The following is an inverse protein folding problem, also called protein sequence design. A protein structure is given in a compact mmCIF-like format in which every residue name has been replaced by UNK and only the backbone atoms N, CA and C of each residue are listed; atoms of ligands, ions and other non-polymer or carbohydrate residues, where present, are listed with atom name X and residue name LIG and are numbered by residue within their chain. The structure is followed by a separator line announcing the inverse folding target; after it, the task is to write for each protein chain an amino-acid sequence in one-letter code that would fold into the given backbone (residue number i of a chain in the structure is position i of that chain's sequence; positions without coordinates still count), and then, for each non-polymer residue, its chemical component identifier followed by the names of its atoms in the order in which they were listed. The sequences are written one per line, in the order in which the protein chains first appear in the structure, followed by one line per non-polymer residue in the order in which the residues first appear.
data_IF_012139844088
#
_entry.id   IF_012139844088
#
_cell.length_a   1.000
_cell.length_b   1.000
_cell.length_c   1.000
_cell.angle_alpha   90.00
_cell.angle_beta   90.00
_cell.angle_gamma   90.00
#
_symmetry.space_group_name_H-M   'P 1'
#
loop_
_entity.id
_entity.type
_entity.pdbx_description
1 polymer ?
#
# COMPACT_ATOMS: atom_id res chain seq x y z
N UNK A 1 13.58 -10.18 -1.41
CA UNK A 1 12.91 -11.16 -0.31
C UNK A 1 13.09 -11.96 -1.01
N UNK A 2 13.22 -13.24 -0.27
CA UNK A 2 13.32 -14.57 -1.02
C UNK A 2 14.06 -14.42 -2.40
N UNK A 3 13.82 -15.15 -3.52
CA UNK A 3 14.57 -14.85 -4.98
C UNK A 3 13.96 -14.04 -5.62
N UNK A 4 13.11 -13.26 -4.99
CA UNK A 4 12.76 -11.75 -5.74
C UNK A 4 13.41 -10.75 -5.47
N UNK A 5 13.41 -9.93 -6.69
CA UNK A 5 13.48 -8.17 -6.50
C UNK A 5 12.24 -7.67 -6.42
N UNK A 6 11.69 -6.05 -5.31
CA UNK A 6 10.33 -5.83 -5.00
C UNK A 6 10.54 -4.65 -5.38
N UNK A 7 10.11 -3.86 -6.49
CA UNK A 7 9.86 -2.81 -6.79
C UNK A 7 8.70 -1.87 -5.80
N UNK A 8 8.66 -1.10 -5.19
CA UNK A 8 7.71 0.03 -4.73
C UNK A 8 7.47 1.11 -5.23
N UNK A 9 6.44 1.46 -5.80
CA UNK A 9 6.20 2.77 -6.60
C UNK A 9 4.46 3.08 -5.44
N UNK A 10 4.31 4.29 -5.94
CA UNK A 10 2.82 4.86 -5.37
C UNK A 10 1.77 5.64 -6.55
N UNK A 11 0.47 5.28 -6.52
CA UNK A 11 -0.34 6.18 -7.08
C UNK A 11 -1.66 5.99 -6.67
N UNK A 12 -2.14 7.23 -7.12
CA UNK A 12 -3.76 7.49 -6.43
C UNK A 12 -4.77 6.22 -7.02
N UNK A 13 -5.61 5.71 -6.47
CA UNK A 13 -6.73 4.32 -6.85
C UNK A 13 -6.99 5.09 -7.86
N UNK A 14 -7.04 4.29 -8.84
CA UNK A 14 -7.45 4.02 -10.27
C UNK A 14 -8.75 5.17 -10.94
N UNK A 15 -9.88 5.35 -10.07
CA UNK A 15 -10.52 6.24 -10.14
C UNK A 15 -10.87 7.33 -11.27
N UNK A 16 -11.24 7.37 -12.45
CA UNK A 16 -11.47 8.53 -13.24
C UNK A 16 -11.51 9.95 -12.43
N UNK A 17 -11.97 9.90 -11.49
CA UNK A 17 -11.94 11.56 -11.15
C UNK A 17 -11.13 11.70 -9.99
N UNK A 18 -9.87 11.10 -9.90
CA UNK A 18 -8.99 10.57 -8.99
C UNK A 18 -9.47 10.97 -7.17
N UNK A 19 -10.39 10.07 -6.90
CA UNK A 19 -11.16 10.41 -5.97
C UNK A 19 -10.63 8.58 -5.42
N UNK A 20 -10.58 8.05 -3.69
CA UNK A 20 -10.28 7.70 -3.60
C UNK A 20 -8.41 7.63 -2.56
N UNK A 21 -7.83 7.20 -2.56
CA UNK A 21 -6.24 7.60 -1.96
C UNK A 21 -5.23 7.34 -2.69
N UNK A 22 -3.99 7.84 -2.03
CA UNK A 22 -2.85 7.58 -2.86
C UNK A 22 -2.01 6.43 -2.00
N UNK A 23 -1.66 5.85 -2.53
CA UNK A 23 -1.72 4.33 -2.20
C UNK A 23 -0.24 3.66 -2.64
N UNK A 24 0.07 2.69 -1.71
CA UNK A 24 1.88 2.31 -1.87
C UNK A 24 0.83 0.69 -3.00
N UNK A 25 2.11 0.68 -3.68
CA UNK A 25 2.07 -0.59 -4.70
C UNK A 25 3.26 -1.06 -4.83
N UNK A 26 3.07 -2.38 -5.33
CA UNK A 26 4.63 -3.07 -5.21
C UNK A 26 4.25 -3.86 -6.99
N UNK A 27 5.54 -4.58 -7.34
CA UNK A 27 5.62 -5.28 -8.25
C UNK A 27 7.14 -6.00 -7.74
N UNK A 28 6.88 -7.40 -8.55
CA UNK A 28 7.96 -8.44 -8.14
C UNK A 28 9.09 -8.83 -9.53
N UNK A 29 9.96 -9.16 -9.59
CA UNK A 29 10.89 -9.56 -10.54
C UNK A 29 12.42 -11.15 -9.87
N UNK A 30 12.48 -11.29 -10.98
CA UNK A 30 13.37 -12.25 -10.59
C UNK A 30 14.94 -11.46 -10.85
N UNK A 31 14.96 -10.98 -11.67
CA UNK A 31 16.08 -9.26 -11.83
C UNK A 31 15.65 -8.92 -11.43
N UNK A 32 16.69 -7.66 -11.47
CA UNK A 32 16.99 -5.80 -10.80
C UNK A 32 16.22 -5.30 -12.03
N UNK A 33 16.45 -5.83 -13.01
CA UNK A 33 16.31 -5.18 -14.86
C UNK A 33 14.93 -5.48 -14.89
N UNK A 34 14.10 -6.25 -13.66
CA UNK A 34 12.85 -6.61 -14.61
C UNK A 34 12.85 -8.22 -15.40
N UNK A 35 12.10 -8.38 -16.36
CA UNK A 35 11.09 -7.41 -16.49
C UNK A 35 9.87 -7.72 -14.97
N UNK A 36 9.27 -6.78 -14.52
CA UNK A 36 8.47 -6.91 -13.38
C UNK A 36 7.34 -7.26 -13.52
N UNK A 37 6.22 -7.59 -12.99
CA UNK A 37 4.77 -7.99 -12.30
C UNK A 37 4.23 -6.91 -12.57
N UNK A 38 2.42 -7.16 -12.97
CA UNK A 38 1.75 -6.23 -13.22
C UNK A 38 1.83 -5.25 -11.32
N UNK A 39 1.40 -4.25 -11.00
CA UNK A 39 1.36 -3.30 -10.15
C UNK A 39 -0.06 -4.71 -9.43
N UNK A 40 0.47 -4.28 -7.80
CA UNK A 40 -0.42 -5.06 -6.52
C UNK A 40 -0.43 -4.09 -5.57
N UNK A 41 -1.94 -4.15 -5.19
CA UNK A 41 -1.65 -3.01 -4.02
C UNK A 41 -0.65 -3.48 -2.37
N UNK A 42 -0.23 -2.76 -1.80
CA UNK A 42 0.11 -3.10 -0.83
C UNK A 42 -0.20 -2.13 0.51
N UNK A 43 -1.20 -1.02 0.18
CA UNK A 43 -1.37 -0.08 1.34
C UNK A 43 -2.21 0.95 0.94
N UNK A 44 -3.36 1.21 1.78
CA UNK A 44 -4.05 2.46 1.20
C UNK A 44 -3.25 3.63 1.97
N UNK A 45 -3.18 4.97 1.44
CA UNK A 45 -2.77 5.91 1.88
C UNK A 45 -1.17 5.77 2.49
N UNK A 46 -0.52 4.87 1.85
CA UNK A 46 0.41 5.01 2.28
C UNK A 46 1.53 5.90 0.89
N UNK A 47 1.17 6.25 0.15
CA UNK A 47 1.84 7.63 -0.80
C UNK A 47 3.00 8.22 -0.54
N UNK A 48 3.78 8.43 -0.57
CA UNK A 48 4.94 8.82 -0.27
C UNK A 48 5.42 8.07 0.81
N UNK A 49 4.95 6.89 1.23
CA UNK A 49 5.28 6.25 2.10
C UNK A 49 7.22 5.46 2.02
N UNK A 50 8.11 5.47 2.81
CA UNK A 50 9.21 4.57 2.59
C UNK A 50 8.94 3.62 3.35
N UNK A 51 8.78 2.40 2.56
CA UNK A 51 9.06 1.08 2.94
C UNK A 51 10.75 0.27 3.70
N UNK A 52 10.70 -0.02 4.78
CA UNK A 52 11.98 -0.02 5.52
C UNK A 52 12.06 -1.75 6.32
N UNK A 53 13.03 -2.15 7.00
CA UNK A 53 13.42 -2.82 7.82
C UNK A 53 14.35 -2.20 9.23
N UNK A 54 13.50 -2.61 10.56
CA UNK A 54 14.35 -2.02 11.69
C UNK A 54 15.35 -3.42 11.91
N UNK A 55 15.82 -3.01 12.93
CA UNK A 55 16.59 -3.69 13.61
C UNK A 55 16.72 -5.89 14.25
N UNK A 56 15.27 -5.25 14.43
CA UNK A 56 14.92 -6.55 14.91
C UNK A 56 14.10 -7.04 13.53
N UNK A 57 14.46 -6.81 12.72
CA UNK A 57 13.77 -7.71 10.99
C UNK A 57 12.10 -7.31 11.00
N UNK A 58 11.37 -6.60 11.90
CA UNK A 58 10.53 -5.87 11.28
C UNK A 58 10.25 -5.04 10.20
N UNK A 59 8.99 -5.12 9.28
CA UNK A 59 8.98 -4.69 7.88
C UNK A 59 8.19 -3.06 8.23
N UNK A 60 8.33 -2.19 8.61
CA UNK A 60 7.53 -0.63 8.48
C UNK A 60 7.61 -0.01 7.11
N UNK A 61 6.17 0.82 7.28
CA UNK A 61 6.25 1.66 6.39
C UNK A 61 6.15 3.26 6.64
N UNK A 62 7.02 4.22 6.65
CA UNK A 62 6.16 5.95 6.74
C UNK A 62 4.59 6.08 5.85
N UNK A 63 4.05 7.10 6.92
CA UNK A 63 3.08 7.18 6.30
C UNK A 63 2.55 8.82 6.65
N UNK A 64 1.64 9.98 6.20
CA UNK A 64 1.51 11.20 6.80
C UNK A 64 -0.25 10.66 6.89
N UNK A 65 -0.94 9.91 6.50
CA UNK A 65 -2.01 9.80 7.06
C UNK A 65 -1.80 8.71 8.72
N UNK A 66 -2.58 10.04 9.35
CA UNK A 66 -2.20 9.21 11.07
C UNK A 66 -3.86 9.76 11.64
N UNK A 67 -4.77 10.35 10.77
CA UNK A 67 -6.16 10.83 11.15
C UNK A 67 -7.06 9.77 11.45
N UNK A 68 -8.14 10.62 10.94
CA UNK A 68 -9.44 9.65 11.24
C UNK A 68 -9.37 8.32 10.14
N UNK A 69 -9.89 7.13 10.43
CA UNK A 69 -10.25 5.90 9.08
C UNK A 69 -11.57 6.55 8.46
N UNK A 70 -11.30 6.97 7.13
CA UNK A 70 -11.85 6.99 6.30
C UNK A 70 -12.68 5.36 5.65
N UNK A 71 -13.96 5.01 6.38
CA UNK A 71 -14.73 4.23 5.89
C UNK A 71 -14.56 3.70 4.20
N UNK A 72 -14.53 2.79 3.48
CA UNK A 72 -14.60 2.50 2.55
C UNK A 72 -15.92 3.36 1.45
N UNK A 73 -16.44 3.16 2.49
CA UNK A 73 -18.57 3.88 2.08
C UNK A 73 -18.25 4.88 1.27
N UNK A 74 -17.74 5.77 2.48
CA UNK A 74 -17.17 7.37 2.03
C UNK A 74 -16.24 7.53 0.99
N UNK A 75 -15.27 6.70 0.58
CA UNK A 75 -14.18 6.81 -0.19
C UNK A 75 -15.06 6.17 -1.83
N UNK A 76 -15.81 5.16 -1.54
CA UNK A 76 -17.08 5.13 -3.03
C UNK A 76 -17.94 6.61 -3.13
N UNK A 77 -18.13 7.04 -2.30
CA UNK A 77 -18.83 8.24 -2.24
C UNK A 77 -18.48 9.77 -2.69
N UNK A 78 -16.74 9.73 -3.15
CA UNK A 78 -16.32 10.11 -3.65
C UNK A 78 -15.48 11.43 -2.77
N UNK A 79 -15.25 11.09 -1.69
CA UNK A 79 -14.17 11.61 -1.38
C UNK A 79 -12.74 12.34 -1.93
N UNK A 80 -12.27 13.10 -2.28
CA UNK A 80 -11.60 13.81 -2.68
C UNK A 80 -10.01 13.27 -1.89
N UNK A 81 -9.53 12.08 -2.46
CA UNK A 81 -8.54 12.09 -1.71
C UNK A 81 -6.92 12.45 -2.04
N UNK A 82 -7.02 13.83 -2.29
CA UNK A 82 -5.93 15.06 -2.36
C UNK A 82 -6.04 16.17 -1.46
N UNK A 83 -7.68 15.52 -0.51
CA UNK A 83 -8.48 16.52 0.76
C UNK A 83 -7.30 16.14 1.86
N UNK A 84 -6.64 17.28 2.25
CA UNK A 84 -5.96 17.10 3.66
C UNK A 84 -6.98 16.54 4.85
N UNK A 85 -7.86 16.22 4.59
CA UNK A 85 -9.48 15.35 5.59
C UNK A 85 -8.86 14.10 5.84
N UNK A 86 -7.91 13.65 5.44
CA UNK A 86 -7.50 12.47 5.81
C UNK A 86 -6.17 11.97 6.24
N UNK A 87 -5.83 13.42 6.53
CA UNK A 87 -4.00 13.69 7.08
C UNK A 87 -4.07 14.19 8.12
N UNK A 88 -3.30 13.93 9.07
CA UNK A 88 -2.79 14.54 10.13
C UNK A 88 -1.85 15.46 10.07
N UNK A 89 -1.48 16.64 10.94
CA UNK A 89 -0.61 17.50 10.68
C UNK A 89 0.39 16.89 12.19
N UNK A 90 0.15 16.50 12.61
CA UNK A 90 1.20 16.20 13.99
C UNK A 90 2.28 14.68 13.60
N UNK A 91 2.47 14.65 12.24
CA UNK A 91 4.02 14.20 11.64
C UNK A 91 3.69 12.75 11.23
N UNK A 92 4.66 12.51 11.00
CA UNK A 92 4.67 10.51 10.33
C UNK A 92 4.42 9.81 11.23
N UNK A 93 3.55 9.12 10.56
CA UNK A 93 3.27 7.44 11.45
C UNK A 93 4.10 6.34 10.91
N UNK A 94 4.39 5.61 11.36
CA UNK A 94 4.75 4.04 11.23
C UNK A 94 3.96 2.94 11.13
N UNK A 95 3.82 2.25 9.99
CA UNK A 95 2.56 1.34 9.34
C UNK A 95 3.13 -0.14 9.74
N UNK A 96 2.70 -0.60 10.69
CA UNK A 96 3.77 -2.42 10.39
C UNK A 96 3.10 -2.97 8.93
N UNK A 97 4.01 -3.73 8.45
CA UNK A 97 4.10 -4.29 6.96
C UNK A 97 4.30 -5.83 6.97
N UNK A 98 3.94 -6.67 6.41
CA UNK A 98 4.04 -7.75 5.90
C UNK A 98 4.58 -7.92 4.99
N UNK A 99 6.00 -8.79 4.57
CA UNK A 99 6.59 -9.18 3.17
C UNK A 99 7.30 -10.22 3.56
N UNK A 100 6.22 -11.07 2.93
CA UNK A 100 6.84 -12.51 3.09
C UNK A 100 6.99 -13.40 1.19
N UNK A 101 7.28 -14.19 1.53
CA UNK A 101 7.71 -15.33 0.37
C UNK A 101 6.66 -16.31 0.40
N UNK A 102 5.88 -15.97 -0.66
CA UNK A 102 5.04 -17.24 -0.61
C UNK A 102 4.66 -17.61 -2.29
N UNK A 103 4.92 -18.99 -1.78
CA UNK A 103 4.54 -20.12 -3.54
C UNK A 103 5.75 -19.57 -4.65
N UNK A 104 6.80 -19.15 -4.02
CA UNK A 104 7.37 -18.53 -5.41
C UNK A 104 7.45 -17.04 -5.30
N UNK A 105 6.64 -16.56 -5.04
CA UNK A 105 6.51 -15.30 -5.01
C UNK A 105 6.66 -14.55 -3.79
N UNK A 106 6.21 -13.19 -3.80
CA UNK A 106 5.96 -12.16 -2.41
C UNK A 106 4.79 -11.60 -2.33
N UNK A 107 5.06 -11.49 -1.24
CA UNK A 107 2.99 -11.03 -1.14
C UNK A 107 3.63 -9.51 0.20
N UNK A 108 3.07 -8.30 -0.40
CA UNK A 108 3.41 -7.18 0.81
C UNK A 108 2.23 -6.55 0.93
N UNK A 109 2.11 -6.17 2.28
CA UNK A 109 0.88 -6.02 2.34
C UNK A 109 1.17 -5.25 3.80
N UNK A 110 -0.12 -3.96 4.43
CA UNK A 110 -0.01 -3.17 6.04
C UNK A 110 -0.94 -4.19 6.32
N UNK A 111 -0.79 -4.34 8.09
CA UNK A 111 -1.04 -4.88 9.09
C UNK A 111 -1.90 -4.35 9.71
N UNK A 112 -1.93 -2.98 9.48
CA UNK A 112 -2.98 -2.37 10.30
C UNK A 112 -4.15 -1.75 9.45
N UNK A 113 -5.25 -2.39 10.05
CA UNK A 113 -6.54 -2.23 9.36
C UNK A 113 -7.02 -0.86 8.25
N UNK A 114 -6.52 0.08 9.16
CA UNK A 114 -6.99 1.20 8.53
C UNK A 114 -6.48 1.33 7.31
N UNK A 115 -5.06 1.01 7.33
CA UNK A 115 -4.05 1.45 5.99
C UNK A 115 -4.03 -0.05 4.80
N UNK A 116 -4.94 -1.24 5.45
CA UNK A 116 -4.84 -2.59 4.48
C UNK A 116 -6.18 -2.67 3.75
N UNK A 117 -7.09 -1.63 4.03
CA UNK A 117 -8.14 -1.37 3.03
C UNK A 117 -8.24 -1.16 2.14
N UNK A 118 -8.20 -2.16 0.84
CA UNK A 118 -8.26 -1.46 -0.68
C UNK A 118 -9.22 -0.63 -0.83
N UNK A 119 -9.53 -0.11 -2.29
CA UNK A 119 -10.54 0.75 -2.58
C UNK A 119 -11.16 -0.56 -3.53
N UNK A 120 -11.94 -0.34 -4.47
CA UNK A 120 -12.71 -1.76 -4.94
C UNK A 120 -12.08 -2.26 -6.08
N UNK A 121 -11.39 -1.21 -6.60
CA UNK A 121 -10.51 -2.16 -7.65
C UNK A 121 -8.92 -2.80 -7.29
N UNK A 122 -8.32 -2.55 -6.13
CA UNK A 122 -7.80 -3.01 -5.52
C UNK A 122 -7.84 -4.26 -5.16
N UNK A 123 -9.12 -4.36 -4.22
CA UNK A 123 -9.51 -5.84 -3.38
C UNK A 123 -9.38 -7.01 -4.22
N UNK A 124 -9.25 -6.79 -5.71
CA UNK A 124 -9.51 -8.15 -6.46
C UNK A 124 -7.91 -8.70 -6.78
N UNK A 125 -7.15 -7.63 -6.14
CA UNK A 125 -5.49 -8.50 -5.88
C UNK A 125 -5.10 -8.72 -4.40
N UNK A 126 -6.30 -8.99 -3.74
CA UNK A 126 -5.70 -9.70 -2.66
C UNK A 126 -6.41 -11.17 -2.67
N UNK A 127 -7.30 -11.53 -3.64
CA UNK A 127 -7.67 -12.40 -3.61
C UNK A 127 -6.81 -13.45 -4.29
N UNK A 128 -6.38 -13.57 -4.62
CA UNK A 128 -5.09 -14.25 -5.61
C UNK A 128 -4.05 -14.67 -4.74
N UNK A 129 -3.88 -14.10 -3.26
CA UNK A 129 -2.96 -14.92 -2.39
C UNK A 129 -3.62 -16.08 -1.09
N UNK A 130 -4.42 -16.47 -1.16
CA UNK A 130 -5.10 -17.14 -0.64
C UNK A 130 -4.54 -19.21 -0.79
#
# INVERSE_FOLDING_TARGET
VGNKYVLFGTAWSRDSLRKGTYNLYYATADKIEGPYSDRRFAGRCLGHGTVFRDKKGQWWCTAFLNGKYIAPEELVKGVDAGTASSMNQQGLTLVPMSIEAVNGDVVVRALDPHYCLPGTEEMQQFTITQ
#
